data_IF_765541274041
#
_entry.id   IF_765541274041
#
_cell.length_a   1.000
_cell.length_b   1.000
_cell.length_c   1.000
_cell.angle_alpha   90.00
_cell.angle_beta   90.00
_cell.angle_gamma   90.00
#
_symmetry.space_group_name_H-M   'P 1'
#
loop_
_entity.id
_entity.type
_entity.pdbx_description
1 polymer ?
#
# COMPACT_ATOMS: atom_id res chain seq x y z
N UNK A 1 -11.27 -19.58 -11.68
CA UNK A 1 -10.23 -20.50 -11.10
C UNK A 1 -10.47 -21.47 -10.40
N UNK A 2 -9.46 -22.81 -10.83
CA UNK A 2 -10.08 -24.28 -10.66
C UNK A 2 -9.08 -24.62 -9.64
N UNK A 3 -7.65 -24.00 -9.22
CA UNK A 3 -6.75 -24.82 -8.76
C UNK A 3 -6.72 -23.99 -6.83
N UNK A 4 -6.32 -24.93 -6.59
CA UNK A 4 -5.98 -24.53 -5.15
C UNK A 4 -5.01 -24.13 -4.80
N UNK A 5 -4.61 -23.41 -3.83
CA UNK A 5 -3.37 -22.90 -3.43
C UNK A 5 -2.71 -23.51 -3.03
N UNK A 6 -2.74 -24.36 -2.09
CA UNK A 6 -1.93 -25.58 -2.35
C UNK A 6 -1.17 -26.93 -2.96
N UNK A 7 -2.11 -26.87 -4.25
CA UNK A 7 -1.47 -27.46 -5.55
C UNK A 7 -0.76 -26.92 -6.23
N UNK A 8 -0.22 -25.19 -6.30
CA UNK A 8 -0.09 -24.76 -6.92
C UNK A 8 1.67 -24.05 -6.24
N UNK A 9 1.32 -23.64 -5.08
CA UNK A 9 2.24 -22.84 -4.37
C UNK A 9 3.37 -23.71 -3.03
N UNK A 10 4.22 -23.90 -3.52
CA UNK A 10 5.25 -24.37 -2.37
C UNK A 10 6.39 -22.95 -1.81
N UNK A 11 6.87 -23.68 -0.87
CA UNK A 11 7.97 -23.08 0.16
C UNK A 11 9.43 -22.95 -1.97
N UNK A 12 9.75 -21.71 -2.23
CA UNK A 12 11.07 -21.57 -2.48
C UNK A 12 10.09 -21.60 -3.90
N UNK A 13 8.74 -21.31 -3.89
CA UNK A 13 7.82 -20.93 -5.42
C UNK A 13 8.52 -19.05 -5.80
N UNK A 14 9.13 -19.05 -6.75
CA UNK A 14 8.87 -17.66 -7.56
C UNK A 14 8.21 -17.69 -8.33
N UNK A 15 6.93 -16.17 -8.39
CA UNK A 15 6.73 -15.55 -9.57
C UNK A 15 5.88 -14.30 -9.86
N UNK A 16 5.79 -13.73 -10.46
CA UNK A 16 5.52 -12.36 -10.88
C UNK A 16 3.84 -12.53 -10.95
N UNK A 17 3.23 -11.60 -10.66
CA UNK A 17 1.67 -11.06 -10.20
C UNK A 17 1.94 -9.56 -10.95
N UNK A 18 0.96 -8.96 -12.10
CA UNK A 18 0.68 -8.03 -12.33
C UNK A 18 -0.82 -7.36 -11.74
N UNK A 19 -1.32 -6.51 -10.88
CA UNK A 19 -2.30 -6.01 -10.78
C UNK A 19 -1.97 -4.63 -11.63
N UNK A 20 -3.51 -4.67 -12.49
CA UNK A 20 -3.78 -3.27 -13.66
C UNK A 20 -5.10 -2.70 -12.50
N UNK A 21 -5.36 -1.51 -12.44
CA UNK A 21 -5.95 -0.73 -11.96
C UNK A 21 -6.30 0.92 -12.40
N UNK A 22 -5.98 1.08 -13.71
CA UNK A 22 -5.74 1.98 -14.37
C UNK A 22 -3.92 2.45 -14.66
N UNK A 23 -3.42 1.78 -13.83
CA UNK A 23 -1.81 1.75 -13.93
C UNK A 23 -1.13 0.24 -13.36
N UNK A 24 -0.34 -0.49 -14.09
CA UNK A 24 -0.07 -1.90 -13.57
C UNK A 24 1.00 -1.37 -12.85
N UNK A 25 0.78 -2.51 -11.50
CA UNK A 25 1.79 -2.76 -10.62
C UNK A 25 2.93 -4.28 -10.80
N UNK A 26 3.55 -3.90 -11.34
CA UNK A 26 4.57 -5.43 -11.41
C UNK A 26 4.66 -6.07 -10.21
N UNK A 27 4.53 -6.86 -9.20
CA UNK A 27 4.59 -7.43 -8.23
C UNK A 27 5.59 -9.09 -8.31
N UNK A 28 6.91 -9.00 -8.24
CA UNK A 28 7.71 -10.36 -7.96
C UNK A 28 7.10 -10.66 -6.50
N UNK A 29 7.00 -12.26 -6.56
CA UNK A 29 6.25 -12.80 -5.31
C UNK A 29 7.48 -14.03 -4.53
N UNK A 30 7.89 -14.46 -3.59
CA UNK A 30 8.55 -15.33 -3.33
C UNK A 30 7.87 -16.06 -2.02
N UNK A 31 8.05 -17.31 -2.11
CA UNK A 31 6.59 -18.15 -1.03
C UNK A 31 8.50 -18.75 -0.36
N UNK A 32 8.27 -17.28 0.85
CA UNK A 32 9.31 -17.68 1.86
C UNK A 32 9.19 -19.05 2.62
N UNK A 33 7.96 -19.45 3.39
CA UNK A 33 7.76 -20.10 4.34
C UNK A 33 6.38 -21.27 4.21
N UNK A 34 6.07 -22.23 4.60
CA UNK A 34 4.53 -22.89 4.86
C UNK A 34 4.19 -23.11 6.03
N UNK A 35 3.72 -22.56 7.06
CA UNK A 35 3.26 -23.03 8.07
C UNK A 35 1.46 -23.84 8.13
N UNK A 36 0.94 -24.60 9.01
CA UNK A 36 0.02 -25.13 9.47
C UNK A 36 -0.39 -24.26 10.55
N UNK A 37 -1.77 -23.49 10.26
CA UNK A 37 -2.77 -22.84 11.09
C UNK A 37 -3.13 -23.77 11.93
N UNK A 38 -3.30 -23.54 13.61
CA UNK A 38 -3.81 -24.31 14.26
C UNK A 38 -5.48 -24.60 14.14
N UNK A 39 -6.07 -24.67 15.18
CA UNK A 39 -7.19 -24.55 14.93
C UNK A 39 -8.30 -23.81 15.31
N UNK A 40 -9.08 -23.32 14.51
CA UNK A 40 -9.78 -22.03 14.98
C UNK A 40 -10.68 -21.77 15.76
N UNK A 41 -10.79 -21.56 16.93
CA UNK A 41 -11.60 -21.30 17.80
C UNK A 41 -12.97 -19.96 17.04
N UNK A 42 -13.09 -19.27 16.16
CA UNK A 42 -13.82 -18.02 15.39
C UNK A 42 -13.84 -18.67 14.06
N UNK A 43 -14.82 -18.16 13.10
CA UNK A 43 -15.26 -18.25 11.92
C UNK A 43 -13.64 -17.68 10.72
N UNK A 44 -13.58 -16.26 11.30
CA UNK A 44 -12.16 -15.71 10.75
C UNK A 44 -11.03 -15.44 11.83
N UNK A 45 -10.04 -15.90 11.31
CA UNK A 45 -8.81 -15.65 12.47
C UNK A 45 -7.92 -14.77 11.54
N UNK A 46 -7.01 -13.55 12.17
CA UNK A 46 -5.97 -12.71 11.18
C UNK A 46 -4.34 -14.21 11.51
N UNK A 47 -3.97 -14.40 10.58
CA UNK A 47 -3.04 -15.21 10.26
C UNK A 47 -1.52 -14.52 10.70
N UNK A 48 -1.51 -13.38 9.88
CA UNK A 48 -0.27 -12.75 9.77
C UNK A 48 -0.97 -11.30 9.31
N UNK A 49 -0.31 -10.55 9.73
CA UNK A 49 -0.50 -8.90 9.24
C UNK A 49 0.61 -7.95 9.12
N UNK A 50 1.39 -7.27 7.83
CA UNK A 50 2.43 -6.66 7.63
C UNK A 50 2.16 -5.39 8.73
N UNK A 51 3.43 -4.52 9.06
CA UNK A 51 3.31 -3.65 9.83
C UNK A 51 3.28 -2.67 8.77
N UNK A 52 2.52 -1.27 9.18
CA UNK A 52 2.22 -0.28 8.41
C UNK A 52 4.07 0.37 8.37
N UNK A 53 4.54 0.56 7.16
CA UNK A 53 5.27 1.34 6.78
C UNK A 53 5.28 3.20 7.08
N UNK A 54 6.81 3.10 8.18
CA UNK A 54 6.66 4.66 8.07
C UNK A 54 7.00 5.39 7.50
N UNK A 55 6.18 6.34 6.81
CA UNK A 55 6.37 7.13 5.91
C UNK A 55 6.32 8.53 6.47
N UNK A 56 7.86 9.19 6.20
CA UNK A 56 7.83 10.41 6.72
C UNK A 56 6.88 11.80 6.20
N UNK A 57 6.59 12.58 6.38
CA UNK A 57 6.27 14.28 5.27
C UNK A 57 6.86 14.58 4.91
N UNK A 58 6.54 14.90 3.56
CA UNK A 58 7.95 15.88 2.28
C UNK A 58 8.33 16.81 3.31
N UNK A 59 7.17 17.58 4.29
CA UNK A 59 8.11 19.30 4.42
C UNK A 59 8.21 18.91 5.95
N UNK A 60 8.23 18.00 6.99
CA UNK A 60 8.74 18.25 8.46
C UNK A 60 8.87 16.33 8.57
N UNK A 61 9.62 16.27 9.84
CA UNK A 61 9.79 14.53 10.99
C UNK A 61 8.71 14.06 11.05
N UNK A 62 7.20 14.59 11.11
CA UNK A 62 5.97 13.70 11.25
C UNK A 62 5.62 12.88 10.36
N UNK A 63 5.37 11.54 11.21
CA UNK A 63 4.31 10.78 9.88
C UNK A 63 3.45 11.20 8.95
N UNK A 64 4.00 10.68 7.73
CA UNK A 64 2.79 11.27 6.65
C UNK A 64 1.43 10.25 6.66
N UNK A 65 0.20 10.77 7.24
CA UNK A 65 -1.02 10.14 6.93
C UNK A 65 -1.47 10.22 5.86
N UNK A 66 -1.24 11.36 4.54
CA UNK A 66 -1.94 11.66 3.47
C UNK A 66 -0.97 11.55 2.42
N UNK A 67 -1.38 11.21 0.75
CA UNK A 67 -0.52 11.20 0.03
C UNK A 67 -1.31 11.78 -1.03
N UNK A 68 -1.02 12.99 -1.88
CA UNK A 68 -1.54 13.62 -3.33
C UNK A 68 -0.94 12.78 -4.07
N UNK A 69 -1.96 11.73 -4.93
CA UNK A 69 -1.69 11.14 -6.11
C UNK A 69 -0.64 11.97 -7.05
N UNK A 70 -1.63 13.04 -7.22
CA UNK A 70 -0.69 14.27 -8.30
C UNK A 70 1.05 14.61 -8.14
N UNK A 71 1.08 14.72 -6.39
CA UNK A 71 2.41 15.68 -6.32
C UNK A 71 3.58 14.01 -6.17
N UNK A 72 3.31 12.52 -5.51
CA UNK A 72 3.97 11.65 -5.73
C UNK A 72 4.72 11.19 -6.85
N UNK A 73 4.89 11.84 -7.53
CA UNK A 73 5.56 11.81 -9.36
C UNK A 73 6.95 12.25 -9.27
N UNK A 74 6.63 13.80 -8.08
CA UNK A 74 7.64 14.63 -8.06
C UNK A 74 8.27 14.69 -7.05
N UNK A 75 8.92 13.69 -6.86
CA UNK A 75 9.46 13.41 -5.26
C UNK A 75 9.31 13.78 -4.31
N UNK A 76 8.04 14.14 -4.14
CA UNK A 76 7.35 14.64 -2.82
C UNK A 76 5.76 14.07 -2.94
N UNK A 77 4.55 14.84 -2.06
CA UNK A 77 3.31 14.86 -2.13
C UNK A 77 3.08 13.69 -0.58
N UNK A 78 3.92 13.15 0.42
CA UNK A 78 3.51 12.82 1.87
C UNK A 78 3.23 13.81 2.39
N UNK A 79 2.25 13.77 3.19
CA UNK A 79 1.92 14.60 4.16
C UNK A 79 1.29 14.34 5.49
N UNK A 80 2.04 14.74 6.71
CA UNK A 80 1.03 14.95 7.80
C UNK A 80 0.21 15.55 8.05
N UNK A 81 -1.02 15.57 9.04
CA UNK A 81 -2.36 16.37 9.21
C UNK A 81 -1.63 18.10 9.45
N UNK A 82 -0.84 18.18 9.66
CA UNK A 82 -0.03 19.61 10.15
C UNK A 82 0.37 20.33 8.70
N UNK A 83 1.10 19.61 7.92
CA UNK A 83 1.64 20.22 6.76
C UNK A 83 0.27 20.49 5.63
N UNK A 84 -1.21 19.26 5.55
CA UNK A 84 -1.93 19.13 4.71
C UNK A 84 -2.33 20.56 4.40
N UNK A 85 -2.86 21.63 5.29
CA UNK A 85 -3.80 23.06 5.23
C UNK A 85 -2.65 24.04 4.21
N UNK A 86 -1.28 23.75 3.88
CA UNK A 86 -0.28 24.14 3.27
C UNK A 86 0.18 23.31 1.76
N UNK A 87 -0.44 22.05 1.62
CA UNK A 87 -0.45 21.63 0.67
C UNK A 87 -0.51 22.90 -1.05
N UNK A 88 -1.31 23.56 -0.95
CA UNK A 88 -1.72 24.54 -2.44
C UNK A 88 -0.26 25.46 -2.23
N UNK A 89 0.37 25.80 -1.21
CA UNK A 89 1.67 26.78 -1.04
C UNK A 89 2.62 25.91 -1.39
N UNK A 90 2.81 24.69 -1.13
CA UNK A 90 4.31 23.82 -1.13
C UNK A 90 4.64 22.57 -1.84
N UNK A 91 3.54 22.35 -3.49
CA UNK A 91 3.65 21.90 -3.99
C UNK A 91 2.52 22.21 -5.27
N UNK A 92 1.30 21.82 -5.20
CA UNK A 92 0.55 21.95 -6.39
C UNK A 92 -1.06 22.79 -6.11
N UNK A 93 -1.19 23.58 -6.94
CA UNK A 93 -2.20 24.48 -6.98
C UNK A 93 -3.93 23.49 -6.60
N UNK A 94 -4.11 22.51 -6.92
CA UNK A 94 -5.41 21.50 -6.61
C UNK A 94 -5.58 21.51 -5.47
N UNK A 95 -6.79 21.93 -5.46
CA UNK A 95 -7.64 21.41 -4.11
C UNK A 95 -7.32 20.01 -3.42
N UNK A 96 -7.54 20.28 -2.06
CA UNK A 96 -6.75 18.85 -1.30
C UNK A 96 -7.79 17.66 -1.42
N UNK A 97 -9.13 17.96 -1.66
CA UNK A 97 -10.07 17.05 -2.41
C UNK A 97 -9.42 15.33 -3.01
N UNK A 98 -8.61 15.33 -3.24
CA UNK A 98 -7.93 14.42 -3.80
C UNK A 98 -7.04 13.40 -3.14
N UNK A 99 -6.80 13.62 -2.15
CA UNK A 99 -5.78 13.26 -1.24
C UNK A 99 -5.85 11.94 -1.05
N UNK A 100 -5.14 11.07 -1.07
CA UNK A 100 -5.02 9.12 -0.38
C UNK A 100 -4.02 9.10 0.78
N UNK A 101 -5.69 8.04 1.83
CA UNK A 101 -4.70 7.78 2.81
C UNK A 101 -3.48 6.94 2.80
N UNK A 102 -2.74 7.24 3.40
CA UNK A 102 -1.25 5.97 3.73
C UNK A 102 -1.95 4.89 4.00
N UNK A 103 -1.60 3.68 3.14
CA UNK A 103 -2.05 2.43 3.35
C UNK A 103 -0.55 1.29 3.36
N UNK A 104 -0.84 0.43 3.96
CA UNK A 104 -0.03 -0.97 3.62
C UNK A 104 0.35 -1.73 2.71
N UNK A 105 0.25 -1.27 1.50
CA UNK A 105 0.54 -0.98 0.06
C UNK A 105 1.37 -0.62 -0.69
N UNK A 106 2.30 -1.24 -1.96
CA UNK A 106 3.34 -0.69 -2.61
C UNK A 106 2.25 0.12 -3.65
N UNK A 107 1.08 0.57 -3.49
CA UNK A 107 0.07 1.34 -4.64
C UNK A 107 0.00 2.64 -3.77
N UNK A 108 0.08 2.89 -2.55
CA UNK A 108 -0.28 4.00 -1.87
C UNK A 108 -0.13 5.40 -2.51
N UNK A 109 -0.84 5.95 -2.79
CA UNK A 109 -1.24 7.08 -3.92
C UNK A 109 -0.74 6.57 -5.25
N UNK A 110 -0.91 5.56 -5.64
CA UNK A 110 -0.99 5.46 -7.29
C UNK A 110 -2.40 5.28 -7.79
N UNK A 111 -3.10 6.11 -8.35
CA UNK A 111 -4.31 6.40 -9.25
C UNK A 111 -5.22 7.28 -8.24
N UNK A 112 -6.80 6.47 -7.73
CA UNK A 112 -7.18 6.26 -6.41
C UNK A 112 -7.52 5.35 -5.66
N UNK A 113 -6.42 4.51 -5.51
CA UNK A 113 -6.06 3.43 -4.44
C UNK A 113 -6.04 3.81 -3.22
N UNK A 114 -7.02 3.94 -2.88
CA UNK A 114 -7.59 3.99 -0.47
C UNK A 114 -6.85 3.01 0.17
N UNK A 115 -6.67 1.76 -0.68
CA UNK A 115 -6.69 0.17 0.16
C UNK A 115 -8.12 0.43 0.32
N UNK A 116 -8.18 -0.91 1.35
CA UNK A 116 -9.68 -1.82 1.63
C UNK A 116 -10.07 -1.94 2.74
#
# INVERSE_FOLDING_TARGET
MNHKIKEVLREKTKFSYTYDFGSSTKLDLNVVNVFKAGEREEKISVLARNNQPEIKCSHCDNLAEFVCPDCIYNSGGWYCSNCLDKHEENDCMRETDNLLPVVNSPRAGVCAYSGS
#
